data_IF_384123573168
#
_entry.id   IF_384123573168
#
_cell.length_a   1.000
_cell.length_b   1.000
_cell.length_c   1.000
_cell.angle_alpha   90.00
_cell.angle_beta   90.00
_cell.angle_gamma   90.00
#
_symmetry.space_group_name_H-M   'P 1'
#
loop_
_entity.id
_entity.type
_entity.pdbx_description
1 polymer ?
#
# COMPACT_ATOMS: atom_id res chain seq x y z
N UNK A 1 34.73 -14.19 1.84
CA UNK A 1 33.92 -13.85 1.08
C UNK A 1 34.66 -13.52 -0.24
N UNK A 2 34.69 -14.10 -1.12
CA UNK A 2 35.55 -13.62 -2.22
C UNK A 2 34.54 -12.25 -3.05
N UNK A 3 35.13 -11.24 -3.27
CA UNK A 3 34.43 -10.08 -3.79
C UNK A 3 33.56 -10.61 -5.24
N UNK A 4 33.99 -11.20 -6.34
CA UNK A 4 33.26 -11.29 -7.52
C UNK A 4 31.68 -12.20 -6.78
N UNK A 5 31.63 -13.11 -5.57
CA UNK A 5 30.44 -12.81 -5.17
C UNK A 5 29.29 -12.10 -5.09
N UNK A 6 29.99 -11.30 -4.27
CA UNK A 6 28.61 -10.33 -4.56
C UNK A 6 28.62 -9.34 -5.33
N UNK A 7 29.38 -8.90 -6.37
CA UNK A 7 28.86 -8.76 -7.82
C UNK A 7 28.18 -9.27 -8.09
N UNK A 8 27.92 -10.58 -8.24
CA UNK A 8 27.27 -11.52 -9.05
C UNK A 8 25.89 -11.41 -8.03
N UNK A 9 25.49 -11.34 -6.60
CA UNK A 9 24.59 -11.37 -5.89
C UNK A 9 23.49 -9.86 -6.56
N UNK A 10 24.03 -8.99 -6.96
CA UNK A 10 23.49 -7.34 -7.14
C UNK A 10 22.92 -8.08 -8.35
N UNK A 11 23.74 -8.52 -9.35
CA UNK A 11 23.30 -8.98 -10.54
C UNK A 11 22.18 -9.98 -10.91
N UNK A 12 22.43 -10.67 -10.12
CA UNK A 12 21.09 -12.12 -9.75
C UNK A 12 19.94 -11.23 -9.37
N UNK A 13 19.65 -10.32 -8.33
CA UNK A 13 18.60 -9.35 -8.25
C UNK A 13 18.52 -8.90 -9.25
N UNK A 14 18.61 -8.39 -10.17
CA UNK A 14 18.56 -7.17 -11.20
C UNK A 14 18.00 -8.63 -12.11
N UNK A 15 18.50 -9.75 -12.27
CA UNK A 15 17.92 -10.66 -13.25
C UNK A 15 16.32 -11.16 -12.58
N UNK A 16 16.51 -11.27 -11.27
CA UNK A 16 14.86 -11.81 -10.93
C UNK A 16 13.97 -10.33 -11.28
N UNK A 17 14.58 -9.38 -11.17
CA UNK A 17 13.69 -7.87 -11.57
C UNK A 17 13.77 -7.74 -13.12
N UNK A 18 14.20 -8.62 -13.67
CA UNK A 18 13.65 -8.73 -14.91
C UNK A 18 14.46 -7.46 -16.26
N UNK A 19 15.70 -6.82 -15.08
CA UNK A 19 16.37 -6.12 -15.34
C UNK A 19 17.54 -5.95 -16.57
N UNK A 20 17.78 -7.04 -16.55
CA UNK A 20 19.06 -7.45 -17.37
C UNK A 20 18.78 -7.86 -18.33
N UNK A 21 19.57 -7.71 -19.51
CA UNK A 21 19.48 -7.73 -21.57
C UNK A 21 19.92 -9.71 -21.37
N UNK A 22 19.95 -9.68 -22.38
CA UNK A 22 20.22 -11.33 -22.94
C UNK A 22 21.81 -11.83 -22.35
N UNK A 23 22.73 -11.13 -23.07
CA UNK A 23 24.66 -11.55 -22.79
C UNK A 23 24.42 -11.41 -21.22
N UNK A 24 23.88 -10.32 -20.53
CA UNK A 24 24.10 -10.15 -18.31
C UNK A 24 23.64 -11.20 -18.46
N UNK A 25 22.09 -11.96 -18.69
CA UNK A 25 21.67 -12.89 -18.31
C UNK A 25 22.42 -13.94 -18.75
N UNK A 26 23.13 -14.53 -19.97
CA UNK A 26 24.11 -15.53 -19.38
C UNK A 26 25.07 -15.40 -18.98
N UNK A 27 25.92 -14.78 -18.68
CA UNK A 27 26.84 -14.21 -17.72
C UNK A 27 26.53 -14.82 -16.19
N UNK A 28 25.12 -14.55 -16.11
CA UNK A 28 25.13 -14.65 -14.32
C UNK A 28 24.39 -16.27 -14.35
N UNK A 29 24.10 -17.15 -15.57
CA UNK A 29 23.68 -18.48 -15.53
C UNK A 29 25.03 -19.11 -15.74
N UNK A 30 25.42 -18.68 -16.38
CA UNK A 30 27.42 -19.10 -16.31
C UNK A 30 27.64 -19.72 -15.07
N UNK A 31 27.67 -17.96 -13.99
CA UNK A 31 28.33 -18.62 -12.63
C UNK A 31 27.35 -18.94 -12.29
N UNK A 32 26.05 -19.11 -11.77
CA UNK A 32 25.61 -20.04 -11.71
C UNK A 32 25.32 -21.38 -11.60
N UNK A 33 25.96 -21.64 -12.61
CA UNK A 33 26.14 -23.42 -13.01
C UNK A 33 27.49 -23.51 -12.51
N UNK A 34 28.39 -22.74 -11.90
CA UNK A 34 29.59 -22.80 -11.12
C UNK A 34 29.27 -22.90 -9.33
N UNK A 35 28.93 -21.94 -9.16
CA UNK A 35 28.74 -21.32 -7.89
C UNK A 35 27.51 -21.73 -7.24
N UNK A 36 27.64 -22.82 -6.23
CA UNK A 36 26.61 -22.83 -5.11
C UNK A 36 26.16 -22.26 -4.40
N UNK A 37 27.01 -21.18 -3.77
CA UNK A 37 26.62 -20.17 -3.00
C UNK A 37 25.32 -19.16 -3.87
N UNK A 38 25.97 -18.84 -4.79
CA UNK A 38 25.11 -17.50 -5.64
C UNK A 38 23.81 -18.46 -6.23
N UNK A 39 23.81 -20.02 -6.68
CA UNK A 39 23.04 -20.55 -6.66
C UNK A 39 21.40 -20.81 -5.71
N UNK A 40 22.25 -21.10 -4.34
CA UNK A 40 21.44 -20.96 -2.69
C UNK A 40 20.93 -19.88 -2.57
N UNK A 41 21.32 -18.72 -3.16
CA UNK A 41 20.76 -17.64 -2.93
C UNK A 41 19.34 -17.01 -4.22
N UNK A 42 19.85 -16.96 -4.92
CA UNK A 42 18.90 -17.30 -6.35
C UNK A 42 17.79 -18.23 -6.25
N UNK A 43 17.61 -19.36 -5.48
CA UNK A 43 17.05 -20.23 -5.21
C UNK A 43 16.00 -19.56 -3.66
N UNK A 44 16.42 -19.07 -3.00
CA UNK A 44 16.27 -18.45 -2.18
C UNK A 44 15.22 -16.95 -2.11
N UNK A 45 15.62 -15.98 -3.67
CA UNK A 45 15.38 -14.96 -3.68
C UNK A 45 13.34 -15.62 -4.50
N UNK A 46 14.00 -16.69 -5.93
CA UNK A 46 12.61 -17.36 -6.23
C UNK A 46 11.38 -17.33 -5.25
N UNK A 47 12.14 -18.52 -4.34
CA UNK A 47 11.12 -18.74 -2.97
C UNK A 47 10.47 -17.79 -2.43
N UNK A 48 10.95 -16.39 -1.86
CA UNK A 48 10.59 -15.54 -1.35
C UNK A 48 9.83 -14.97 -2.35
N UNK A 49 10.10 -14.76 -3.79
CA UNK A 49 9.53 -14.14 -5.19
C UNK A 49 7.72 -14.75 -5.12
N UNK A 50 8.04 -16.00 -4.76
CA UNK A 50 6.86 -17.20 -5.18
C UNK A 50 5.67 -16.60 -3.75
N UNK A 51 5.96 -16.48 -2.69
CA UNK A 51 5.55 -16.22 -1.54
C UNK A 51 5.14 -14.90 -1.57
N UNK A 52 5.36 -13.78 -1.82
CA UNK A 52 5.21 -12.73 -2.21
C UNK A 52 3.81 -12.64 -3.16
N UNK A 53 3.98 -13.28 -4.53
CA UNK A 53 3.45 -13.19 -5.43
C UNK A 53 2.12 -14.10 -5.03
N UNK A 54 2.08 -15.18 -3.92
CA UNK A 54 0.70 -15.65 -3.38
C UNK A 54 0.27 -14.83 -2.43
N UNK A 55 1.25 -14.02 -1.93
CA UNK A 55 0.55 -13.16 -1.01
C UNK A 55 -0.70 -11.51 -1.88
N UNK A 56 0.10 -11.36 -3.31
CA UNK A 56 -0.27 -10.52 -3.50
C UNK A 56 -2.18 -11.19 -3.98
N UNK A 57 -1.80 -12.17 -4.56
CA UNK A 57 -2.95 -12.71 -5.57
C UNK A 57 -4.24 -12.86 -4.40
N UNK A 58 -4.02 -12.67 -2.88
CA UNK A 58 -4.87 -13.17 -1.77
C UNK A 58 -5.01 -11.90 -1.82
N UNK A 59 -4.31 -10.97 -1.65
CA UNK A 59 -5.16 -9.41 -1.39
C UNK A 59 -5.30 -8.82 -2.81
N UNK A 60 -5.54 -9.09 -3.59
CA UNK A 60 -6.34 -9.32 -4.72
C UNK A 60 -7.75 -9.03 -5.02
N UNK A 61 -8.04 -10.84 -4.20
CA UNK A 61 -9.17 -11.29 -4.11
C UNK A 61 -9.62 -10.85 -3.11
N UNK A 62 -9.34 -10.52 -2.22
CA UNK A 62 -9.89 -9.53 -0.74
C UNK A 62 -10.23 -8.13 -1.56
N UNK A 63 -9.50 -7.74 -2.20
CA UNK A 63 -9.94 -6.56 -3.05
C UNK A 63 -10.95 -6.36 -3.84
N UNK A 64 -10.69 -7.60 -4.61
CA UNK A 64 -12.01 -7.54 -5.61
C UNK A 64 -13.50 -7.82 -5.41
N UNK A 65 -13.66 -8.88 -4.04
CA UNK A 65 -14.71 -8.60 -3.47
C UNK A 65 -14.74 -7.76 -2.37
N UNK A 66 -14.12 -6.60 -1.69
CA UNK A 66 -14.52 -5.77 -0.78
C UNK A 66 -15.21 -3.90 -2.05
N UNK A 67 -14.88 -4.76 -3.14
CA UNK A 67 -15.10 -4.04 -4.21
C UNK A 67 -16.81 -4.38 -5.07
N UNK A 68 -16.86 -6.03 -4.47
CA UNK A 68 -18.37 -5.90 -4.72
C UNK A 68 -19.30 -5.60 -3.80
N UNK A 69 -19.12 -5.39 -2.56
CA UNK A 69 -19.59 -5.28 -1.33
C UNK A 69 -20.09 -3.65 -1.51
N UNK A 70 -19.25 -3.05 -1.67
CA UNK A 70 -19.21 -1.30 -2.36
C UNK A 70 -20.03 -0.87 -3.34
N UNK A 71 -19.82 -1.71 -4.56
CA UNK A 71 -20.70 -1.76 -5.39
C UNK A 71 -21.93 -2.06 -5.01
N UNK A 72 -22.78 -3.06 -4.87
CA UNK A 72 -23.69 -3.66 -4.00
C UNK A 72 -24.38 -2.88 -2.88
N UNK A 73 -23.64 -2.11 -2.07
CA UNK A 73 -23.89 -0.80 -1.15
C UNK A 73 -24.42 0.39 -1.95
N UNK A 74 -23.89 0.40 -2.78
CA UNK A 74 -24.02 1.67 -3.02
C UNK A 74 -25.53 1.77 -4.20
N UNK A 75 -25.37 0.57 -4.77
CA UNK A 75 -26.77 0.39 -5.69
C UNK A 75 -28.34 0.34 -4.65
N UNK A 76 -27.80 -0.32 -3.92
CA UNK A 76 -28.50 -0.19 -2.38
C UNK A 76 -29.17 1.10 -2.12
N UNK A 77 -28.67 1.94 -1.89
CA UNK A 77 -28.59 3.66 -1.68
C UNK A 77 -28.82 4.52 -2.95
N UNK A 78 -28.48 4.05 -3.95
CA UNK A 78 -29.07 4.86 -4.65
C UNK A 78 -30.78 4.91 -4.86
N UNK A 79 -31.08 6.42 -4.71
CA UNK A 79 -32.20 6.61 -5.20
C UNK A 79 -33.47 6.34 -6.48
N UNK A 80 -34.15 5.47 -6.54
CA UNK A 80 -35.27 5.25 -7.25
C UNK A 80 -36.06 6.57 -8.03
N UNK A 81 -35.45 7.44 -8.80
CA UNK A 81 -35.80 7.95 -9.27
C UNK A 81 -35.00 9.34 -9.51
N UNK A 82 -34.92 10.30 -11.13
CA UNK A 82 -34.18 11.38 -11.18
C UNK A 82 -35.34 12.08 -10.91
N UNK A 83 -35.50 12.67 -9.57
CA UNK A 83 -36.35 14.26 -9.05
C UNK A 83 -35.90 15.03 -9.77
N UNK A 84 -36.50 15.82 -11.18
CA UNK A 84 -36.30 16.91 -11.23
C UNK A 84 -35.61 18.32 -10.74
N UNK A 85 -34.58 18.52 -10.56
CA UNK A 85 -34.24 19.65 -9.88
C UNK A 85 -34.57 21.10 -10.60
N UNK A 86 -35.29 21.51 -9.44
CA UNK A 86 -36.15 22.93 -9.83
C UNK A 86 -35.47 24.29 -10.43
N UNK A 87 -33.52 24.02 -10.67
CA UNK A 87 -32.74 25.37 -10.93
C UNK A 87 -32.84 25.79 -12.63
N UNK A 88 -33.52 25.00 -13.19
CA UNK A 88 -34.05 24.79 -14.59
C UNK A 88 -34.73 26.70 -14.85
N UNK A 89 -35.33 26.70 -13.94
CA UNK A 89 -36.61 28.00 -14.00
C UNK A 89 -35.76 29.41 -14.14
N UNK A 90 -34.56 29.58 -14.48
CA UNK A 90 -34.12 31.17 -15.05
C UNK A 90 -33.59 30.49 -16.26
N UNK A 91 -32.82 29.95 -16.78
CA UNK A 91 -32.39 29.77 -18.46
C UNK A 91 -33.61 30.16 -19.24
N UNK A 92 -34.63 29.21 -18.64
CA UNK A 92 -36.21 29.50 -19.64
C UNK A 92 -36.57 30.93 -20.10
N UNK A 93 -37.07 31.89 -19.11
CA UNK A 93 -37.35 33.19 -19.31
C UNK A 93 -36.27 33.90 -20.22
N UNK A 94 -35.09 33.52 -19.99
CA UNK A 94 -34.30 34.39 -20.84
C UNK A 94 -34.76 33.67 -22.61
N UNK A 95 -35.00 32.75 -22.35
CA UNK A 95 -34.90 31.95 -23.65
C UNK A 95 -36.51 32.58 -24.50
N UNK A 96 -37.64 32.25 -23.51
CA UNK A 96 -38.79 33.15 -23.93
C UNK A 96 -38.98 34.41 -24.63
N UNK A 97 -37.92 35.54 -23.84
CA UNK A 97 -37.81 36.75 -24.11
C UNK A 97 -37.38 37.11 -25.17
N UNK A 98 -36.13 35.80 -25.71
CA UNK A 98 -35.16 36.61 -27.07
C UNK A 98 -36.64 36.10 -28.51
N UNK A 99 -37.42 34.90 -27.80
CA UNK A 99 -38.53 34.66 -28.96
C UNK A 99 -39.59 35.45 -29.07
N UNK A 100 -40.10 36.10 -27.95
CA UNK A 100 -40.67 37.36 -27.88
C UNK A 100 -39.88 38.57 -28.94
N UNK A 101 -38.85 38.68 -28.92
CA UNK A 101 -38.34 40.09 -29.36
C UNK A 101 -38.20 40.09 -31.32
N UNK A 102 -37.56 38.21 -31.37
CA UNK A 102 -37.74 38.10 -32.82
C UNK A 102 -38.82 38.00 -33.07
N UNK A 103 -40.07 37.58 -32.85
CA UNK A 103 -41.57 37.56 -32.81
C UNK A 103 -42.30 38.83 -33.52
N UNK A 104 -42.18 39.70 -32.53
CA UNK A 104 -42.54 41.34 -32.65
C UNK A 104 -41.78 42.00 -33.37
N UNK A 105 -40.19 41.84 -34.11
CA UNK A 105 -39.63 42.18 -35.42
C UNK A 105 -40.64 41.74 -36.54
N UNK A 106 -40.80 40.44 -36.86
CA UNK A 106 -41.35 40.18 -38.30
C UNK A 106 -42.70 40.54 -38.12
N UNK A 107 -43.51 41.03 -37.11
CA UNK A 107 -44.51 41.76 -37.55
C UNK A 107 -44.37 42.82 -37.97
N UNK A 108 -43.64 43.78 -37.24
CA UNK A 108 -43.16 45.08 -37.45
C UNK A 108 -42.71 45.43 -39.12
N UNK A 109 -42.05 44.44 -39.11
CA UNK A 109 -41.19 44.83 -40.68
C UNK A 109 -41.96 44.14 -41.99
N UNK A 110 -43.13 43.83 -41.56
CA UNK A 110 -44.28 43.21 -42.50
C UNK A 110 -44.90 44.35 -43.17
N UNK A 111 -44.99 45.61 -42.04
CA UNK A 111 -46.35 46.60 -42.41
C UNK A 111 -45.24 47.74 -43.34
N UNK A 112 -43.78 47.65 -43.38
CA UNK A 112 -43.37 48.84 -43.76
C UNK A 112 -42.42 48.65 -45.10
N UNK A 113 -42.87 48.27 -46.17
CA UNK A 113 -41.70 47.49 -47.26
C UNK A 113 -42.90 48.05 -48.87
N UNK A 114 -42.01 49.66 -49.15
CA UNK A 114 -42.19 49.74 -50.46
C UNK A 114 -41.34 48.97 -51.32
N UNK A 115 -41.53 48.54 -52.29
CA UNK A 115 -40.84 48.14 -53.35
C UNK A 115 -39.75 47.00 -53.19
N UNK A 116 -40.04 45.93 -54.01
CA UNK A 116 -39.90 44.26 -53.50
C UNK A 116 -38.26 44.50 -54.20
N UNK A 117 -37.37 45.14 -53.51
CA UNK A 117 -35.87 44.46 -53.85
C UNK A 117 -35.97 43.03 -53.57
N UNK A 118 -35.64 42.14 -53.86
CA UNK A 118 -35.39 40.72 -54.20
C UNK A 118 -34.44 40.26 -52.73
N UNK A 119 -35.31 40.77 -52.04
CA UNK A 119 -34.87 39.81 -50.88
C UNK A 119 -33.99 38.42 -50.63
N UNK A 120 -34.51 37.38 -51.08
CA UNK A 120 -33.85 36.28 -51.33
C UNK A 120 -32.63 36.48 -51.86
N UNK A 121 -32.40 36.78 -53.16
CA UNK A 121 -30.94 37.10 -53.68
C UNK A 121 -30.31 38.15 -51.83
N UNK A 122 -30.76 39.00 -51.49
CA UNK A 122 -29.68 39.62 -50.53
C UNK A 122 -29.27 38.43 -49.21
N UNK A 123 -30.35 37.51 -48.94
CA UNK A 123 -30.63 36.56 -47.94
C UNK A 123 -29.46 35.63 -48.30
N UNK A 124 -29.68 35.08 -49.79
CA UNK A 124 -28.63 34.23 -49.87
C UNK A 124 -27.39 34.60 -49.73
N UNK A 125 -26.79 35.71 -50.16
CA UNK A 125 -25.79 36.71 -50.11
C UNK A 125 -25.27 36.90 -48.68
N UNK A 126 -25.95 37.44 -47.71
CA UNK A 126 -26.04 37.53 -46.78
C UNK A 126 -25.66 36.17 -45.80
N UNK A 127 -25.95 35.25 -45.86
CA UNK A 127 -26.21 33.75 -45.30
C UNK A 127 -24.50 33.15 -45.34
N UNK A 128 -24.64 33.02 -47.13
CA UNK A 128 -23.22 33.00 -47.32
C UNK A 128 -21.71 33.82 -46.65
N UNK A 129 -21.87 34.70 -46.67
CA UNK A 129 -20.93 36.00 -45.94
C UNK A 129 -20.91 35.79 -44.71
N UNK A 130 -21.99 35.51 -44.20
CA UNK A 130 -22.00 35.71 -42.81
C UNK A 130 -21.89 34.46 -42.18
N UNK A 131 -22.02 33.34 -42.50
CA UNK A 131 -21.26 32.00 -42.38
C UNK A 131 -19.95 31.57 -42.66
N UNK A 132 -19.97 32.19 -43.75
CA UNK A 132 -17.97 31.52 -44.31
C UNK A 132 -16.91 32.50 -43.35
N UNK A 133 -17.59 33.90 -42.59
CA UNK A 133 -16.49 34.75 -41.91
C UNK A 133 -17.09 34.38 -40.36
N UNK A 134 -18.52 34.16 -39.67
CA UNK A 134 -18.30 34.26 -38.13
C UNK A 134 -18.36 32.56 -38.26
N UNK A 135 -18.48 31.48 -38.69
CA UNK A 135 -19.07 30.08 -38.63
C UNK A 135 -16.84 29.70 -37.93
N UNK A 136 -15.82 29.98 -38.67
CA UNK A 136 -14.50 29.41 -38.18
C UNK A 136 -13.91 30.37 -37.08
N UNK A 137 -14.40 31.49 -36.77
CA UNK A 137 -13.71 32.66 -36.26
C UNK A 137 -14.96 32.41 -34.44
N UNK A 138 -15.62 31.98 -34.67
CA UNK A 138 -16.67 31.92 -33.33
C UNK A 138 -16.32 30.27 -32.96
N UNK A 139 -16.12 29.17 -34.04
CA UNK A 139 -15.50 28.00 -33.19
C UNK A 139 -14.56 27.71 -32.88
N UNK A 140 -13.29 28.88 -33.46
CA UNK A 140 -12.10 28.45 -32.59
C UNK A 140 -12.14 29.88 -31.11
N UNK A 141 -13.42 30.37 -30.86
CA UNK A 141 -13.03 30.99 -29.77
C UNK A 141 -14.13 30.33 -28.85
N UNK A 142 -14.85 29.47 -28.97
CA UNK A 142 -15.74 28.70 -28.18
C UNK A 142 -14.69 27.42 -27.55
N UNK A 143 -14.34 27.00 -28.59
CA UNK A 143 -13.28 25.71 -28.20
C UNK A 143 -12.25 26.13 -27.67
N UNK A 144 -11.41 27.12 -27.64
CA UNK A 144 -10.47 27.58 -26.63
C UNK A 144 -11.08 28.28 -25.29
N UNK A 145 -12.33 28.81 -25.17
CA UNK A 145 -12.82 29.01 -24.11
C UNK A 145 -13.17 27.82 -23.60
N UNK A 146 -13.55 26.78 -23.98
CA UNK A 146 -14.57 25.03 -23.49
C UNK A 146 -12.83 24.47 -23.01
N UNK A 147 -11.89 24.56 -23.97
CA UNK A 147 -10.32 23.82 -23.37
C UNK A 147 -10.09 24.48 -22.26
N UNK A 148 -9.78 26.08 -21.98
CA UNK A 148 -9.28 26.74 -20.61
C UNK A 148 -10.52 26.76 -19.49
N UNK A 149 -11.72 26.51 -19.69
CA UNK A 149 -12.39 25.60 -18.61
C UNK A 149 -12.25 24.19 -18.37
N UNK A 150 -11.77 23.59 -19.30
CA UNK A 150 -11.91 21.83 -19.03
C UNK A 150 -10.25 21.74 -18.13
N UNK A 151 -9.38 22.32 -18.94
CA UNK A 151 -7.99 22.37 -18.25
C UNK A 151 -8.10 22.92 -16.29
N UNK A 152 -8.63 24.45 -16.44
CA UNK A 152 -8.75 24.81 -15.16
C UNK A 152 -9.83 24.01 -13.96
N UNK A 153 -10.86 22.98 -15.05
CA UNK A 153 -11.63 22.41 -13.59
C UNK A 153 -10.88 20.72 -13.25
N UNK A 154 -9.97 20.42 -14.21
CA UNK A 154 -9.31 19.24 -14.19
C UNK A 154 -7.87 19.96 -13.19
N UNK A 155 -7.11 21.06 -13.06
CA UNK A 155 -6.69 21.15 -12.12
C UNK A 155 -6.70 21.28 -10.87
N UNK A 156 -8.13 22.01 -10.72
CA UNK A 156 -8.64 22.27 -9.68
C UNK A 156 -9.14 21.07 -8.98
N UNK A 157 -9.67 19.92 -10.23
CA UNK A 157 -10.03 18.30 -9.38
C UNK A 157 -8.71 17.87 -8.92
N UNK A 158 -7.83 17.93 -9.62
CA UNK A 158 -6.20 17.22 -9.51
C UNK A 158 -6.08 17.35 -7.98
N UNK A 159 -5.93 18.73 -7.75
CA UNK A 159 -5.44 19.48 -5.95
C UNK A 159 -6.48 19.10 -5.01
N UNK A 160 -7.44 19.01 -5.71
CA UNK A 160 -8.53 18.25 -4.38
C UNK A 160 -8.01 16.69 -4.20
N UNK A 161 -8.21 16.20 -5.24
CA UNK A 161 -7.48 14.71 -4.86
C UNK A 161 -6.74 14.45 -4.34
N UNK A 162 -5.07 15.33 -4.78
CA UNK A 162 -3.70 15.06 -4.11
C UNK A 162 -3.80 15.70 -2.36
N UNK A 163 -5.23 16.39 -2.18
CA UNK A 163 -4.88 16.84 -0.84
C UNK A 163 -5.71 16.00 -0.34
N UNK A 164 -6.97 15.29 -0.87
CA UNK A 164 -7.94 14.25 0.40
C UNK A 164 -6.86 12.81 0.14
N UNK A 165 -5.77 12.37 -0.47
CA UNK A 165 -5.09 11.53 -0.76
C UNK A 165 -4.18 11.28 0.06
N UNK A 166 -3.52 12.98 0.00
CA UNK A 166 -2.23 13.32 1.68
C UNK A 166 -3.59 13.26 3.14
N UNK A 167 -4.32 13.71 2.92
CA UNK A 167 -4.91 13.13 4.22
C UNK A 167 -5.10 11.97 4.61
N UNK A 168 -5.78 10.99 3.78
CA UNK A 168 -6.38 9.99 3.90
C UNK A 168 -4.84 9.08 4.41
N UNK A 169 -3.54 9.36 3.47
CA UNK A 169 -2.72 8.44 3.75
C UNK A 169 -1.99 8.88 5.16
N UNK A 170 -1.61 9.92 5.12
CA UNK A 170 -1.83 10.31 6.55
C UNK A 170 -2.35 10.00 8.28
N UNK A 171 -3.61 9.69 7.71
CA UNK A 171 -4.83 9.18 8.63
C UNK A 171 -4.52 7.89 8.78
N UNK A 172 -4.09 6.81 7.52
CA UNK A 172 -4.45 5.33 7.38
C UNK A 172 -2.23 4.76 8.77
N UNK A 173 -1.62 5.80 8.31
CA UNK A 173 -0.11 6.05 8.48
C UNK A 173 -0.05 5.93 10.18
N UNK A 174 -0.61 7.08 10.78
CA UNK A 174 -0.96 7.33 12.39
C UNK A 174 -1.52 5.71 12.82
N UNK A 175 -2.69 5.35 12.31
CA UNK A 175 -3.32 4.14 12.63
C UNK A 175 -2.53 2.83 12.88
N UNK A 176 -1.58 2.50 11.37
CA UNK A 176 -0.73 1.68 11.41
C UNK A 176 0.39 2.23 12.70
N UNK A 177 0.93 3.12 12.92
CA UNK A 177 2.34 3.44 14.02
C UNK A 177 1.16 3.06 15.42
N UNK A 178 -0.18 3.66 15.31
CA UNK A 178 -0.22 2.98 16.57
C UNK A 178 -0.47 1.56 17.01
N UNK A 179 -0.83 0.58 16.02
CA UNK A 179 -1.04 -0.70 16.22
C UNK A 179 0.04 -1.38 16.12
N UNK A 180 1.35 -0.70 15.41
CA UNK A 180 2.43 -1.09 15.64
C UNK A 180 3.24 -1.12 16.77
N UNK A 181 3.08 0.20 17.83
CA UNK A 181 3.83 0.51 18.80
C UNK A 181 2.85 0.04 20.21
N UNK A 182 1.37 -0.40 19.51
CA UNK A 182 0.82 -1.16 21.12
C UNK A 182 0.85 -2.82 20.68
N UNK A 183 0.94 -2.83 19.57
CA UNK A 183 0.94 -4.92 19.35
C UNK A 183 2.81 -4.76 19.69
N UNK A 184 3.85 -4.28 19.00
CA UNK A 184 5.05 -4.53 19.67
C UNK A 184 5.32 -4.33 21.31
N UNK A 185 4.95 -3.54 21.60
CA UNK A 185 4.68 -3.62 23.69
C UNK A 185 4.71 -4.57 23.82
N UNK A 186 3.38 -5.20 23.42
CA UNK A 186 2.26 -6.59 23.67
C UNK A 186 3.43 -8.13 23.61
N UNK A 187 4.11 -8.02 22.22
CA UNK A 187 4.95 -8.66 22.00
C UNK A 187 6.09 -9.03 22.69
N UNK A 188 6.76 -7.90 23.36
CA UNK A 188 7.95 -7.65 24.10
C UNK A 188 7.24 -7.51 25.40
N UNK A 189 6.91 -7.35 25.77
CA UNK A 189 6.26 -7.82 27.06
C UNK A 189 5.80 -9.28 27.65
N UNK A 190 4.89 -9.59 26.88
CA UNK A 190 5.09 -11.53 25.67
C UNK A 190 6.78 -12.29 26.57
N UNK A 191 7.46 -11.57 25.37
CA UNK A 191 9.07 -12.27 25.36
C UNK A 191 9.44 -11.96 26.68
N UNK A 192 9.14 -10.83 27.38
CA UNK A 192 9.90 -10.54 28.93
C UNK A 192 9.59 -11.25 29.66
N UNK A 193 7.97 -11.69 29.38
CA UNK A 193 7.25 -12.80 31.04
C UNK A 193 8.09 -14.07 30.51
N UNK A 194 8.51 -14.61 29.85
CA UNK A 194 8.53 -16.12 28.87
C UNK A 194 9.94 -15.87 29.62
N UNK A 195 11.10 -14.93 29.48
CA UNK A 195 12.68 -14.96 29.80
C UNK A 195 12.29 -15.10 31.17
N UNK A 196 11.41 -14.11 31.54
CA UNK A 196 11.71 -14.42 33.28
C UNK A 196 11.02 -15.72 34.06
N UNK A 197 10.79 -16.02 33.29
CA UNK A 197 9.58 -17.89 33.75
C UNK A 197 10.91 -18.72 33.48
N UNK A 198 12.12 -18.66 32.40
CA UNK A 198 12.99 -19.44 32.35
C UNK A 198 13.96 -19.19 32.91
N UNK A 199 14.21 -18.11 33.52
CA UNK A 199 15.22 -17.87 34.13
C UNK A 199 14.58 -18.00 35.84
N UNK A 200 13.44 -18.46 36.26
CA UNK A 200 13.10 -19.06 37.71
C UNK A 200 13.09 -20.60 37.30
N UNK A 201 12.30 -21.17 36.04
CA UNK A 201 12.87 -22.02 36.04
C UNK A 201 14.10 -22.91 35.85
N UNK A 202 15.22 -22.36 35.63
CA UNK A 202 16.61 -22.42 36.00
C UNK A 202 17.17 -22.52 37.66
N UNK A 203 16.96 -21.37 38.01
CA UNK A 203 16.72 -21.29 39.00
C UNK A 203 16.61 -22.24 40.38
N UNK A 204 15.16 -22.92 39.88
CA UNK A 204 15.05 -23.48 40.92
C UNK A 204 15.82 -24.82 40.81
N UNK A 205 16.14 -25.44 39.44
CA UNK A 205 16.55 -26.16 38.65
C UNK A 205 18.19 -26.38 39.36
N UNK A 206 18.83 -25.35 39.60
CA UNK A 206 20.13 -25.18 40.16
C UNK A 206 19.86 -25.11 41.83
N UNK A 207 18.90 -24.38 42.66
CA UNK A 207 18.99 -25.11 43.65
C UNK A 207 18.29 -26.40 44.09
N UNK A 208 18.01 -27.22 43.25
CA UNK A 208 17.76 -28.43 43.25
C UNK A 208 18.84 -29.30 43.17
N UNK A 209 20.12 -29.16 41.96
CA UNK A 209 21.37 -29.22 41.91
C UNK A 209 22.48 -28.72 43.47
N UNK A 210 22.27 -27.66 44.23
CA UNK A 210 22.65 -27.59 44.52
C UNK A 210 22.79 -28.33 45.69
N UNK A 211 20.96 -28.57 46.18
CA UNK A 211 20.81 -29.09 47.84
C UNK A 211 21.15 -30.82 47.39
N UNK A 212 21.43 -31.23 46.25
CA UNK A 212 21.91 -32.77 45.80
C UNK A 212 23.25 -33.05 46.18
N UNK A 213 24.19 -31.53 45.64
CA UNK A 213 25.56 -31.90 45.72
C UNK A 213 25.81 -31.81 47.26
N UNK A 214 25.02 -31.01 48.16
CA UNK A 214 25.07 -30.61 50.12
C UNK A 214 25.05 -32.27 50.23
N UNK A 215 24.23 -32.91 49.63
CA UNK A 215 23.83 -34.45 50.53
C UNK A 215 24.28 -35.22 49.85
N UNK A 216 24.95 -35.31 49.27
CA UNK A 216 26.20 -36.11 48.56
C UNK A 216 27.83 -35.49 49.64
N UNK A 217 27.91 -34.50 49.45
CA UNK A 217 28.65 -33.97 50.40
C UNK A 217 28.97 -34.50 52.14
N UNK A 218 27.38 -34.38 52.49
CA UNK A 218 27.29 -34.99 53.85
C UNK A 218 27.11 -36.35 53.80
N UNK A 219 26.97 -37.30 53.24
CA UNK A 219 26.96 -38.79 53.75
C UNK A 219 28.38 -38.64 52.85
N UNK A 220 29.31 -38.01 52.15
CA UNK A 220 30.70 -38.69 51.97
C UNK A 220 31.29 -38.50 53.27
N UNK A 221 31.01 -37.35 53.56
CA UNK A 221 31.72 -36.91 55.19
C UNK A 221 31.53 -37.72 55.96
N UNK A 222 30.15 -38.08 56.25
CA UNK A 222 29.88 -38.71 57.26
C UNK A 222 30.47 -40.12 57.07
N UNK A 223 30.50 -41.00 55.70
CA UNK A 223 31.16 -42.10 56.19
C UNK A 223 32.85 -42.06 56.03
N UNK A 224 33.15 -40.47 55.87
CA UNK A 224 34.54 -40.59 55.94
C UNK A 224 34.78 -40.47 57.66
N UNK A 225 34.19 -39.59 58.57
CA UNK A 225 34.39 -40.05 59.94
C UNK A 225 34.18 -41.06 60.65
N UNK A 226 32.91 -42.21 59.98
CA UNK A 226 33.39 -43.67 60.65
C UNK A 226 34.59 -44.44 60.14
N UNK A 227 35.11 -44.24 58.97
CA UNK A 227 36.02 -44.79 58.59
C UNK A 227 37.29 -44.38 59.79
N UNK A 228 37.17 -42.96 60.00
CA UNK A 228 39.02 -42.10 60.64
C UNK A 228 38.06 -43.01 62.13
N UNK A 229 37.36 -43.22 62.70
CA UNK A 229 36.92 -43.49 64.66
C UNK A 229 37.42 -45.42 64.27
N UNK A 230 37.30 -45.81 63.30
CA UNK A 230 37.27 -47.68 63.56
C UNK A 230 38.99 -47.61 62.89
N UNK A 231 39.47 -46.91 62.10
CA UNK A 231 41.01 -46.45 62.47
C UNK A 231 41.76 -46.73 63.67
N UNK A 232 41.08 -45.16 64.35
CA UNK A 232 41.65 -44.92 66.12
C UNK A 232 41.31 -46.04 66.67
N UNK A 233 40.26 -46.70 66.55
CA UNK A 233 40.19 -47.69 67.76
C UNK A 233 41.34 -49.08 67.35
N UNK A 234 41.64 -48.91 66.50
CA UNK A 234 42.70 -50.38 65.78
C UNK A 234 44.46 -50.40 66.08
N UNK A 235 44.43 -49.19 67.01
CA UNK A 235 45.83 -48.26 66.93
C UNK A 235 46.40 -49.24 67.88
N UNK A 236 47.42 -50.46 68.06
CA UNK A 236 47.60 -51.60 69.26
C UNK A 236 48.23 -50.84 70.12
N UNK A 237 48.20 -50.85 70.93
CA UNK A 237 48.59 -50.43 72.37
C UNK A 237 50.38 -50.00 72.41
N UNK A 238 51.12 -49.37 72.19
CA UNK A 238 52.50 -48.94 72.68
C UNK A 238 53.30 -49.70 73.34
N UNK A 239 54.13 -50.76 72.64
CA UNK A 239 54.68 -52.04 73.10
C UNK A 239 55.65 -51.58 74.39
N UNK A 240 56.12 -52.03 75.17
CA UNK A 240 57.08 -51.51 76.40
C UNK A 240 58.09 -51.28 75.61
N UNK A 241 58.68 -50.24 75.66
CA UNK A 241 60.57 -50.34 75.36
C UNK A 241 61.35 -51.19 76.07
N UNK A 242 61.59 -52.11 75.96
CA UNK A 242 63.03 -52.95 76.38
C UNK A 242 64.29 -51.93 75.83
#
# INVERSE_FOLDING_TARGET
MSQPCHDMQERILDLALGALDAEQTQEVQRHLDTCESCRRFAQALTEQGESLAALGRRVQADMDARRGRVIEALQGVAPARPRALPFVGRFVRAAVAAVLILGAGIVIGRLSSPKSIDVEQLRADLQTSIVASLQPAVRQAVLSDVDGRLEAALAARDERIATELVELLRQDLRVIAAELTTGSERLVDERFADVVQLIEAARQTDRRQVAKALEQIRTQTGMGFVRLASLAERTPPAGPNQ
#
